data_IF_128832763724
#
_entry.id   IF_128832763724
#
_cell.length_a   1.000
_cell.length_b   1.000
_cell.length_c   1.000
_cell.angle_alpha   90.00
_cell.angle_beta   90.00
_cell.angle_gamma   90.00
#
_symmetry.space_group_name_H-M   'P 1'
#
loop_
_entity.id
_entity.type
_entity.pdbx_description
1 polymer ?
#
# COMPACT_ATOMS: atom_id res chain seq x y z
N UNK A 1 0.55 -10.41 -15.21
CA UNK A 1 1.54 -9.23 -14.92
C UNK A 1 2.36 -9.29 -14.43
N UNK A 2 3.79 -8.98 -14.74
CA UNK A 2 4.94 -9.56 -13.98
C UNK A 2 5.67 -8.50 -12.90
N UNK A 3 4.72 -7.66 -12.49
CA UNK A 3 5.18 -6.92 -11.76
C UNK A 3 5.76 -7.33 -10.21
N UNK A 4 7.26 -6.59 -9.72
CA UNK A 4 7.78 -7.31 -8.48
C UNK A 4 7.59 -6.19 -7.71
N UNK A 5 7.71 -5.04 -8.04
CA UNK A 5 7.90 -3.92 -6.79
C UNK A 5 6.09 -3.03 -6.69
N UNK A 6 5.74 -4.19 -5.11
CA UNK A 6 4.24 -3.46 -5.11
C UNK A 6 4.08 -3.06 -3.56
N UNK A 7 2.97 -1.93 -3.53
CA UNK A 7 3.14 -1.05 -2.22
C UNK A 7 1.40 -1.37 -1.80
N UNK A 8 1.48 -1.21 -0.85
CA UNK A 8 -0.03 -0.87 -0.37
C UNK A 8 -0.26 0.73 0.90
N UNK A 9 -1.78 0.87 0.50
CA UNK A 9 -2.22 1.94 1.07
C UNK A 9 -3.04 1.22 1.89
N UNK A 10 -3.53 1.27 3.27
CA UNK A 10 -4.01 0.55 4.28
C UNK A 10 -4.92 2.25 4.89
N UNK A 11 -6.00 1.36 5.83
CA UNK A 11 -7.19 2.51 6.20
C UNK A 11 -6.30 2.66 7.82
N UNK A 12 -7.16 3.20 8.17
CA UNK A 12 -6.00 4.09 9.64
C UNK A 12 -5.60 2.84 10.80
N UNK A 13 -4.57 3.39 11.06
CA UNK A 13 -3.56 2.08 12.06
C UNK A 13 -4.73 1.80 13.12
N UNK A 14 -5.34 3.23 13.49
CA UNK A 14 -6.44 3.07 14.77
C UNK A 14 -7.21 1.82 14.66
N UNK A 15 -7.03 1.30 13.39
CA UNK A 15 -7.98 -0.06 12.80
C UNK A 15 -8.00 -1.30 12.54
N UNK A 16 -8.27 -2.00 13.32
CA UNK A 16 -8.12 -3.41 13.19
C UNK A 16 -8.05 -4.32 12.11
N UNK A 17 -8.83 -3.54 11.08
CA UNK A 17 -9.08 -4.07 9.71
C UNK A 17 -7.78 -3.07 9.16
N UNK A 18 -7.06 -2.37 9.00
CA UNK A 18 -6.06 -1.55 8.42
C UNK A 18 -4.34 -2.85 9.05
N UNK A 19 -4.24 -2.88 9.99
CA UNK A 19 -3.15 -4.00 10.17
C UNK A 19 -3.71 -5.22 9.63
N UNK A 20 -4.94 -6.00 9.75
CA UNK A 20 -5.00 -7.50 9.02
C UNK A 20 -5.14 -7.35 7.43
N UNK A 21 -5.22 -6.18 7.15
CA UNK A 21 -5.31 -6.62 5.75
C UNK A 21 -3.34 -5.64 5.05
N UNK A 22 -2.53 -5.57 6.09
CA UNK A 22 -1.17 -5.25 6.16
C UNK A 22 -0.53 -6.77 5.90
N UNK A 23 -0.87 -7.44 6.95
CA UNK A 23 -0.55 -9.03 7.36
C UNK A 23 -1.03 -9.67 5.68
N UNK A 24 -1.99 -9.26 5.76
CA UNK A 24 -2.66 -10.73 4.63
C UNK A 24 -1.96 -10.39 2.96
N UNK A 25 -1.49 -8.88 2.98
CA UNK A 25 -0.80 -8.60 1.94
C UNK A 25 0.36 -9.23 1.92
N UNK A 26 0.95 -8.44 3.09
CA UNK A 26 2.86 -9.32 3.22
C UNK A 26 2.51 -10.89 3.03
N UNK A 27 1.49 -11.58 3.68
CA UNK A 27 1.45 -12.96 3.27
C UNK A 27 1.64 -13.72 1.60
N UNK A 28 0.33 -12.58 0.83
CA UNK A 28 0.36 -12.76 -0.21
C UNK A 28 1.66 -13.05 -1.13
N UNK A 29 2.47 -11.73 -0.45
CA UNK A 29 3.75 -11.27 -1.44
C UNK A 29 4.82 -12.05 -1.10
N UNK A 30 4.60 -13.12 0.16
CA UNK A 30 5.60 -14.07 0.65
C UNK A 30 5.26 -15.15 -0.23
N UNK A 31 4.00 -15.56 -0.15
CA UNK A 31 3.90 -16.91 -1.22
C UNK A 31 4.22 -16.43 -2.94
N UNK A 32 4.57 -15.32 -3.63
CA UNK A 32 5.11 -14.94 -4.38
C UNK A 32 6.28 -14.96 -4.54
N UNK A 33 7.37 -15.13 -3.42
CA UNK A 33 8.42 -14.70 -3.62
C UNK A 33 9.28 -13.27 -3.38
N UNK A 34 7.99 -12.60 -3.61
CA UNK A 34 7.93 -10.72 -3.10
C UNK A 34 8.56 -10.04 -2.19
N UNK A 35 9.38 -8.93 -1.68
CA UNK A 35 9.72 -8.32 -0.62
C UNK A 35 8.76 -7.31 -0.41
N UNK A 36 8.20 -7.67 0.77
CA UNK A 36 7.12 -5.89 1.01
C UNK A 36 8.35 -5.31 2.06
N UNK A 37 8.84 -4.22 1.57
CA UNK A 37 9.32 -3.08 2.42
C UNK A 37 8.36 -1.66 2.99
N UNK A 38 8.92 -1.73 4.33
CA UNK A 38 8.13 -0.74 5.06
C UNK A 38 7.96 0.54 4.39
N UNK A 39 9.01 0.81 3.71
CA UNK A 39 8.18 2.13 3.14
C UNK A 39 7.95 1.78 1.61
N UNK A 40 7.44 0.91 1.39
CA UNK A 40 6.15 0.24 0.47
C UNK A 40 4.82 0.07 1.06
N UNK A 41 4.40 0.52 2.44
CA UNK A 41 3.23 0.49 3.40
C UNK A 41 2.85 2.29 3.61
N UNK A 42 1.84 2.42 3.22
CA UNK A 42 1.01 3.55 3.06
C UNK A 42 -0.37 3.45 4.15
N UNK A 43 -0.53 4.49 5.09
CA UNK A 43 -1.34 4.59 5.66
C UNK A 43 -2.88 5.74 5.03
N UNK A 44 -3.50 5.32 4.98
CA UNK A 44 -4.61 6.53 4.92
C UNK A 44 -6.01 7.02 5.67
N UNK A 45 -7.10 7.51 5.10
CA UNK A 45 -8.11 7.56 6.42
C UNK A 45 -9.16 7.75 5.77
N UNK A 46 -9.37 6.29 4.74
CA UNK A 46 -10.37 6.45 3.42
C UNK A 46 -10.80 7.89 2.44
N UNK A 47 -10.28 8.71 2.70
CA UNK A 47 -10.04 9.91 1.97
C UNK A 47 -9.28 10.03 1.08
N UNK A 48 -9.30 10.62 -0.54
CA UNK A 48 -8.93 10.31 -1.43
C UNK A 48 -7.28 11.57 -1.37
N UNK A 49 -7.63 12.27 -0.11
CA UNK A 49 -6.45 12.99 -0.18
C UNK A 49 -4.78 12.16 0.43
N UNK A 50 -5.94 11.37 1.61
CA UNK A 50 -5.08 10.11 2.18
C UNK A 50 -4.15 9.10 1.05
N UNK A 51 -4.92 9.26 -0.01
CA UNK A 51 -4.69 7.71 -1.28
C UNK A 51 -3.42 8.45 -1.93
N UNK A 52 -3.70 10.03 -2.11
CA UNK A 52 -2.83 10.91 -2.98
C UNK A 52 -1.43 10.73 -2.27
N UNK A 53 -1.42 11.40 -1.10
CA UNK A 53 -0.23 11.56 0.14
C UNK A 53 0.60 10.76 -0.06
N UNK A 54 0.37 9.37 0.32
CA UNK A 54 0.79 8.23 0.17
C UNK A 54 1.72 7.70 -0.97
N UNK A 55 0.49 8.00 -2.46
CA UNK A 55 1.27 8.05 -3.48
C UNK A 55 2.45 8.76 -3.72
N UNK A 56 1.96 10.12 -3.52
CA UNK A 56 3.30 11.19 -3.88
C UNK A 56 4.67 10.98 -2.86
N UNK A 57 4.48 10.29 -1.36
CA UNK A 57 5.59 9.50 -0.89
C UNK A 57 6.38 8.44 -1.53
N UNK A 58 5.54 7.30 -2.12
CA UNK A 58 6.21 6.27 -2.67
C UNK A 58 6.83 6.22 -3.95
N UNK A 59 6.09 7.73 -4.70
CA UNK A 59 6.48 7.83 -5.97
C UNK A 59 8.11 8.99 -6.05
N UNK A 60 8.44 9.83 -4.37
CA UNK A 60 9.59 10.23 -4.30
C UNK A 60 10.94 9.17 -3.75
N UNK A 61 10.39 8.01 -3.51
CA UNK A 61 11.47 7.05 -3.43
C UNK A 61 12.40 6.62 -4.56
N UNK A 62 13.64 6.20 -4.05
CA UNK A 62 14.51 5.84 -5.02
C UNK A 62 13.95 5.02 -6.28
N UNK A 63 13.71 4.05 -5.15
CA UNK A 63 12.71 2.89 -6.13
C UNK A 63 11.08 2.76 -5.95
N UNK A 64 10.81 3.15 -6.39
CA UNK A 64 9.13 3.12 -6.87
C UNK A 64 8.34 2.10 -6.81
N UNK A 65 7.08 1.99 -6.27
CA UNK A 65 6.33 1.04 -7.04
C UNK A 65 6.07 0.82 -8.03
N UNK A 66 6.27 -0.19 -8.53
CA UNK A 66 5.46 -0.16 -10.06
C UNK A 66 3.60 -0.56 -9.57
N UNK A 67 2.95 -0.41 -8.61
CA UNK A 67 1.74 -1.10 -8.52
C UNK A 67 1.90 -0.55 -6.66
N UNK A 68 0.37 0.12 -7.08
CA UNK A 68 -0.31 0.32 -5.53
C UNK A 68 -1.27 -0.35 -5.66
N UNK A 69 -1.69 -1.30 -4.43
CA UNK A 69 -2.98 -1.61 -3.71
C UNK A 69 -3.68 -0.21 -2.78
N UNK A 70 -4.71 -0.40 -2.89
CA UNK A 70 -5.67 0.46 -2.08
C UNK A 70 -6.30 0.28 -1.28
N UNK A 71 -6.81 0.12 0.02
CA UNK A 71 -7.75 -0.85 0.72
C UNK A 71 -8.56 -0.08 0.91
N UNK A 72 -9.01 0.79 -0.01
CA UNK A 72 -10.27 1.42 -0.09
C UNK A 72 -9.92 2.24 -1.70
N UNK A 73 -12.02 2.59 -2.19
CA UNK A 73 -11.63 3.19 -3.48
C UNK A 73 -11.64 4.83 -3.35
N UNK A 74 -11.72 5.34 -2.47
CA UNK A 74 -11.53 6.73 -2.41
C UNK A 74 -10.10 7.07 -2.18
N UNK A 75 -9.70 6.16 -1.64
CA UNK A 75 -7.97 6.10 -1.57
C UNK A 75 -7.26 5.88 -2.75
N UNK A 76 -8.00 4.97 -3.58
CA UNK A 76 -7.20 4.14 -5.15
C UNK A 76 -7.71 5.62 -5.70
N UNK A 77 -8.48 6.21 -6.05
CA UNK A 77 -8.89 7.72 -6.73
C UNK A 77 -8.21 8.67 -6.89
N UNK A 78 -7.18 8.84 -5.49
CA UNK A 78 -6.43 9.72 -5.18
C UNK A 78 -4.86 10.20 -5.63
#
# INVERSE_FOLDING_TARGET
>A
LGHRRLAIIAGPAATTTGDERVEAFRDAMRELGLALPDAYIGQGDFQAASGRRATEGFLALAEPPEVVFAADNLMALG
#
